data_IF_171144204172
#
_entry.id   IF_171144204172
#
_cell.length_a   1.000
_cell.length_b   1.000
_cell.length_c   1.000
_cell.angle_alpha   90.00
_cell.angle_beta   90.00
_cell.angle_gamma   90.00
#
_symmetry.space_group_name_H-M   'P 1'
#
loop_
_entity.id
_entity.type
_entity.pdbx_description
1 polymer ?
#
# COMPACT_ATOMS: atom_id res chain seq x y z
N UNK A 1 54.50 -55.21 4.03
CA UNK A 1 54.44 -55.23 2.67
C UNK A 1 53.88 -55.28 1.92
N UNK A 2 52.96 -54.39 1.10
CA UNK A 2 52.52 -54.87 -0.26
C UNK A 2 51.05 -55.81 -0.11
N UNK A 3 49.71 -55.88 -0.79
CA UNK A 3 49.55 -54.76 -2.10
C UNK A 3 47.95 -54.32 -2.01
N UNK A 4 48.11 -53.60 -3.07
CA UNK A 4 46.78 -53.03 -3.55
C UNK A 4 45.94 -53.93 -4.20
N UNK A 5 44.31 -54.05 -3.73
CA UNK A 5 43.79 -54.40 -5.17
C UNK A 5 42.82 -53.25 -5.57
N UNK A 6 42.92 -52.94 -6.86
CA UNK A 6 42.01 -52.01 -7.63
C UNK A 6 40.50 -52.97 -8.22
N UNK A 7 39.83 -52.12 -7.95
CA UNK A 7 38.22 -52.82 -8.34
C UNK A 7 38.30 -51.81 -9.72
N UNK A 8 38.24 -52.02 -10.85
CA UNK A 8 37.65 -51.50 -12.38
C UNK A 8 36.42 -52.43 -12.40
N UNK A 9 35.26 -51.28 -12.57
CA UNK A 9 33.71 -51.49 -13.40
C UNK A 9 34.19 -50.70 -15.14
N UNK A 10 33.87 -51.96 -15.54
CA UNK A 10 33.62 -51.33 -16.84
C UNK A 10 32.43 -51.88 -17.91
N UNK A 11 31.32 -51.00 -18.63
CA UNK A 11 30.42 -51.34 -19.45
C UNK A 11 29.18 -51.71 -19.02
N UNK A 12 27.94 -50.99 -19.48
CA UNK A 12 28.06 -51.26 -21.14
C UNK A 12 27.03 -50.10 -21.76
N UNK A 13 26.87 -49.74 -22.96
CA UNK A 13 26.38 -48.93 -23.58
C UNK A 13 25.27 -50.41 -24.71
N UNK A 14 24.24 -49.86 -24.68
CA UNK A 14 23.27 -50.11 -25.88
C UNK A 14 22.61 -49.20 -26.37
N UNK A 15 22.92 -49.01 -27.94
CA UNK A 15 22.29 -48.40 -28.81
C UNK A 15 21.07 -49.02 -29.61
N UNK A 16 19.94 -48.69 -29.73
CA UNK A 16 19.66 -49.52 -30.78
C UNK A 16 18.43 -48.17 -31.07
N UNK A 17 18.61 -47.53 -32.39
CA UNK A 17 17.58 -46.73 -33.72
C UNK A 17 16.82 -48.02 -33.39
N UNK A 18 15.31 -47.36 -34.35
CA UNK A 18 14.75 -46.50 -35.42
C UNK A 18 13.32 -46.19 -35.20
N UNK A 19 12.36 -45.11 -35.23
CA UNK A 19 11.86 -45.22 -36.55
C UNK A 19 11.13 -43.52 -36.59
N UNK A 20 10.82 -42.93 -37.76
CA UNK A 20 10.79 -41.83 -38.34
C UNK A 20 9.37 -41.94 -37.83
N UNK A 21 7.98 -40.88 -37.78
CA UNK A 21 6.95 -40.12 -37.78
C UNK A 21 6.65 -38.52 -37.77
N UNK A 22 5.98 -38.23 -38.91
CA UNK A 22 6.30 -36.89 -39.19
C UNK A 22 4.68 -36.18 -38.89
N UNK A 23 4.58 -35.36 -37.84
CA UNK A 23 3.88 -34.35 -37.64
C UNK A 23 1.87 -34.57 -37.16
N UNK A 24 1.22 -33.79 -36.69
CA UNK A 24 1.62 -32.31 -37.08
C UNK A 24 0.94 -31.65 -35.72
N UNK A 25 1.51 -30.37 -35.42
CA UNK A 25 1.04 -29.10 -34.87
C UNK A 25 -0.07 -29.58 -33.90
N UNK A 26 0.18 -29.22 -32.41
CA UNK A 26 -0.58 -29.22 -31.13
C UNK A 26 -0.11 -28.24 -31.22
N UNK A 27 -1.08 -27.52 -31.57
CA UNK A 27 -1.82 -26.05 -30.94
C UNK A 27 -1.42 -25.70 -29.17
N UNK A 28 -0.56 -24.68 -29.36
CA UNK A 28 -0.68 -24.39 -27.65
C UNK A 28 -2.42 -23.98 -26.96
N UNK A 29 -3.05 -24.49 -26.26
CA UNK A 29 -4.03 -24.48 -25.72
C UNK A 29 -3.73 -23.32 -24.98
N UNK A 30 -3.75 -22.27 -25.11
CA UNK A 30 -4.59 -21.28 -24.19
C UNK A 30 -5.42 -21.56 -23.21
N UNK A 31 -5.20 -22.09 -22.26
CA UNK A 31 -6.02 -22.56 -20.71
C UNK A 31 -6.95 -20.74 -20.22
N UNK A 32 -8.30 -20.93 -21.05
CA UNK A 32 -9.08 -19.64 -20.55
C UNK A 32 -9.00 -19.61 -19.38
N UNK A 33 -8.48 -18.90 -18.41
CA UNK A 33 -8.60 -18.57 -16.97
C UNK A 33 -10.58 -17.86 -16.82
N UNK A 34 -11.21 -18.61 -17.02
CA UNK A 34 -12.30 -18.36 -16.81
C UNK A 34 -12.86 -19.27 -15.26
N UNK A 35 -12.09 -18.60 -14.33
CA UNK A 35 -12.08 -18.53 -12.48
C UNK A 35 -13.54 -17.47 -12.92
N UNK A 36 -14.52 -17.56 -12.27
CA UNK A 36 -15.69 -16.70 -11.81
C UNK A 36 -14.68 -16.25 -10.91
N UNK A 37 -14.16 -15.27 -10.96
CA UNK A 37 -14.21 -14.23 -9.40
C UNK A 37 -15.28 -14.16 -8.67
N UNK A 38 -15.43 -14.89 -7.68
CA UNK A 38 -16.39 -14.50 -6.73
C UNK A 38 -15.88 -13.00 -6.25
N UNK A 39 -16.09 -11.57 -6.46
CA UNK A 39 -16.33 -10.84 -5.81
C UNK A 39 -16.64 -11.28 -4.63
N UNK A 40 -15.82 -10.78 -3.66
CA UNK A 40 -16.12 -11.25 -2.08
C UNK A 40 -16.43 -10.19 -1.56
N UNK A 41 -17.63 -9.98 -1.93
CA UNK A 41 -18.65 -8.75 -0.90
C UNK A 41 -18.14 -8.24 0.13
N UNK A 42 -17.01 -8.07 0.60
CA UNK A 42 -17.02 -7.33 2.12
C UNK A 42 -17.86 -5.90 2.02
N UNK A 43 -17.85 -5.31 2.85
CA UNK A 43 -18.91 -4.52 3.42
C UNK A 43 -18.56 -3.08 3.13
N UNK A 44 -17.71 -2.99 2.11
CA UNK A 44 -17.05 -1.68 1.16
C UNK A 44 -17.61 -1.79 0.42
N UNK A 45 -18.60 -1.79 0.01
CA UNK A 45 -18.73 -2.41 -1.60
C UNK A 45 -19.95 -1.66 -2.25
N UNK A 46 -20.61 -0.56 -1.62
CA UNK A 46 -22.16 0.08 -1.22
C UNK A 46 -22.01 1.68 -1.57
N UNK A 47 -20.99 2.37 -1.81
CA UNK A 47 -20.70 3.56 -1.40
C UNK A 47 -20.32 4.42 -2.94
N UNK A 48 -20.90 5.40 -3.31
CA UNK A 48 -20.37 6.29 -4.28
C UNK A 48 -18.97 6.79 -3.27
N UNK A 49 -17.45 6.13 -3.80
CA UNK A 49 -16.80 6.87 -2.85
C UNK A 49 -15.81 8.11 -3.76
N UNK A 50 -15.69 9.17 -3.28
CA UNK A 50 -14.66 9.92 -3.55
C UNK A 50 -13.11 9.45 -3.19
N UNK A 51 -12.10 9.84 -4.08
CA UNK A 51 -10.44 10.37 -4.02
C UNK A 51 -10.10 11.45 -2.86
N UNK A 52 -9.89 10.95 -1.88
CA UNK A 52 -9.16 12.20 -1.48
C UNK A 52 -7.75 11.79 -1.48
N UNK A 53 -6.70 13.29 -1.87
CA UNK A 53 -5.61 13.18 -1.69
C UNK A 53 -4.77 14.23 -0.52
N UNK A 54 -4.46 13.85 0.65
CA UNK A 54 -2.95 14.69 0.91
C UNK A 54 -2.31 14.90 0.85
N UNK A 55 -1.84 16.47 0.60
CA UNK A 55 -0.66 16.99 -0.19
C UNK A 55 0.03 17.75 0.88
N UNK A 56 1.59 18.56 0.04
CA UNK A 56 2.31 19.30 1.28
C UNK A 56 3.22 20.13 0.25
N UNK A 57 2.63 21.34 0.48
CA UNK A 57 3.07 22.22 -0.38
C UNK A 57 4.73 22.87 -0.35
N UNK A 58 4.91 23.73 -1.21
CA UNK A 58 6.49 23.65 -0.97
C UNK A 58 7.05 24.33 0.53
N UNK A 59 5.95 25.02 1.53
CA UNK A 59 5.98 25.54 2.75
C UNK A 59 5.50 24.63 4.02
N UNK A 60 5.86 23.26 3.31
CA UNK A 60 5.00 22.24 4.42
C UNK A 60 4.10 22.32 4.87
N UNK A 61 2.98 23.09 4.46
CA UNK A 61 1.73 22.87 5.10
C UNK A 61 0.91 21.85 4.26
N UNK A 62 0.39 21.02 4.88
CA UNK A 62 -0.36 19.87 4.25
C UNK A 62 -1.98 20.44 3.64
N UNK A 63 -2.36 19.64 3.09
CA UNK A 63 -3.83 20.05 2.37
C UNK A 63 -4.24 18.86 1.92
N UNK A 64 -5.48 18.92 1.85
CA UNK A 64 -6.52 17.39 1.38
C UNK A 64 -6.79 18.19 0.54
N UNK A 65 -7.33 17.64 -0.80
CA UNK A 65 -7.84 17.36 -1.62
C UNK A 65 -8.45 16.53 -2.11
N UNK A 66 -10.11 16.79 -2.69
CA UNK A 66 -11.07 15.73 -3.25
C UNK A 66 -10.96 15.65 -4.37
N UNK A 67 -10.62 14.42 -5.48
CA UNK A 67 -10.52 14.13 -7.03
C UNK A 67 -12.04 13.43 -7.65
N UNK A 68 -12.39 13.97 -8.33
CA UNK A 68 -13.65 13.19 -9.23
C UNK A 68 -12.69 12.73 -10.26
N UNK A 69 -13.54 11.19 -10.34
CA UNK A 69 -13.19 10.37 -11.57
C UNK A 69 -14.07 9.87 -12.14
N UNK A 70 -14.30 10.50 -13.51
CA UNK A 70 -15.54 10.67 -14.16
C UNK A 70 -15.22 8.94 -15.37
N UNK A 71 -15.88 8.01 -14.85
CA UNK A 71 -15.10 6.78 -15.30
C UNK A 71 -16.17 7.01 -17.11
N UNK A 72 -16.80 7.61 -17.28
CA UNK A 72 -17.30 8.13 -18.88
C UNK A 72 -16.71 8.78 -19.63
N UNK A 73 -15.64 9.56 -19.03
CA UNK A 73 -14.79 10.07 -19.69
C UNK A 73 -13.52 9.53 -20.54
N UNK A 74 -13.11 10.11 -21.01
CA UNK A 74 -11.80 9.79 -22.13
C UNK A 74 -10.79 10.00 -21.04
N UNK A 75 -9.50 9.35 -20.84
CA UNK A 75 -9.04 8.78 -19.86
C UNK A 75 -7.95 10.83 -18.99
N UNK A 76 -7.55 11.06 -20.25
CA UNK A 76 -7.20 12.71 -20.38
C UNK A 76 -7.97 13.68 -19.72
N UNK A 77 -9.07 12.85 -19.97
CA UNK A 77 -9.93 14.33 -19.07
C UNK A 77 -10.78 13.58 -17.35
N UNK A 78 -10.97 12.36 -17.09
CA UNK A 78 -11.24 11.41 -16.66
C UNK A 78 -11.30 12.01 -15.08
N UNK A 79 -9.85 12.40 -14.70
CA UNK A 79 -9.94 12.91 -13.52
C UNK A 79 -9.63 14.77 -13.80
N UNK A 80 -10.48 15.12 -12.52
CA UNK A 80 -10.37 16.39 -12.12
C UNK A 80 -10.18 16.73 -10.46
N UNK A 81 -9.43 18.17 -9.87
CA UNK A 81 -9.25 18.70 -8.92
C UNK A 81 -10.63 19.29 -8.34
N UNK A 82 -11.11 18.74 -7.37
CA UNK A 82 -12.78 20.10 -6.99
C UNK A 82 -12.35 20.92 -6.29
N UNK A 83 -11.53 22.08 -7.14
CA UNK A 83 -11.16 23.34 -6.52
C UNK A 83 -11.50 23.79 -5.47
N UNK A 84 -13.13 23.72 -5.01
CA UNK A 84 -13.20 24.39 -3.66
C UNK A 84 -13.55 23.39 -2.26
N UNK A 85 -12.60 22.17 -2.64
CA UNK A 85 -12.85 21.45 -1.36
C UNK A 85 -11.62 21.57 -1.30
N UNK A 86 -11.01 22.27 -0.81
CA UNK A 86 -9.26 22.05 -0.08
C UNK A 86 -9.62 22.19 1.59
N UNK A 87 -8.87 21.54 2.17
CA UNK A 87 -8.72 21.67 3.63
C UNK A 87 -7.03 22.25 3.94
N UNK A 88 -6.44 23.11 4.57
CA UNK A 88 -5.30 23.28 4.97
C UNK A 88 -5.08 22.70 6.67
N UNK A 89 -4.59 21.93 6.71
CA UNK A 89 -3.86 21.28 7.83
C UNK A 89 -2.73 21.74 7.99
N UNK A 90 -2.70 22.06 9.80
CA UNK A 90 -1.50 22.60 10.74
C UNK A 90 -0.56 21.43 10.09
N UNK A 91 0.40 21.50 9.42
CA UNK A 91 1.43 20.78 9.91
C UNK A 91 1.90 20.30 8.63
N UNK A 92 2.57 19.16 9.06
CA UNK A 92 2.97 18.28 7.69
C UNK A 92 2.01 17.17 7.71
N UNK A 93 1.25 16.74 7.01
CA UNK A 93 0.12 15.23 6.44
C UNK A 93 1.00 14.14 6.16
N UNK A 94 0.66 13.22 6.82
CA UNK A 94 1.59 11.87 6.84
C UNK A 94 0.71 10.76 6.32
N UNK A 95 -0.65 11.00 7.05
CA UNK A 95 -1.12 9.88 6.33
C UNK A 95 -2.82 10.71 6.50
N UNK A 96 -3.77 9.23 5.89
CA UNK A 96 -5.08 9.72 5.43
C UNK A 96 -5.98 8.78 6.74
N UNK A 97 -6.43 8.79 6.66
CA UNK A 97 -8.01 7.75 6.89
C UNK A 97 -9.82 8.05 7.49
N UNK A 98 -10.37 7.47 7.27
CA UNK A 98 -11.83 7.89 7.85
C UNK A 98 -12.69 7.25 8.11
N UNK A 99 -13.13 8.01 9.54
CA UNK A 99 -13.96 7.11 10.57
C UNK A 99 -15.61 6.73 9.41
N UNK A 100 -16.17 5.87 10.18
CA UNK A 100 -17.16 5.27 9.63
C UNK A 100 -19.01 6.69 9.53
N UNK A 101 -18.49 8.09 10.11
CA UNK A 101 -19.23 8.73 10.21
C UNK A 101 -19.06 10.06 8.90
N UNK A 102 -17.99 9.55 8.00
CA UNK A 102 -17.92 10.08 7.10
C UNK A 102 -16.87 11.40 6.89
N UNK A 103 -16.23 11.52 8.42
CA UNK A 103 -14.97 12.61 8.82
C UNK A 103 -13.49 11.69 8.42
N UNK A 104 -13.12 12.42 7.78
CA UNK A 104 -11.77 12.18 7.20
C UNK A 104 -10.83 12.53 9.07
N UNK A 105 -9.93 11.36 8.90
CA UNK A 105 -8.51 11.05 9.65
C UNK A 105 -7.06 11.87 9.58
N UNK A 106 -6.50 12.67 9.95
CA UNK A 106 -5.11 13.36 9.15
C UNK A 106 -4.60 12.84 10.63
N UNK A 107 -3.15 11.95 10.17
CA UNK A 107 -2.09 11.46 10.63
C UNK A 107 -0.94 12.62 10.47
N UNK A 108 -0.48 13.15 11.12
CA UNK A 108 0.86 14.16 10.80
C UNK A 108 1.94 14.79 12.19
N UNK A 109 2.74 15.86 11.41
CA UNK A 109 3.42 16.05 12.79
C UNK A 109 2.93 17.86 12.94
N UNK A 110 3.04 18.79 13.65
CA UNK A 110 2.38 20.14 14.16
C UNK A 110 2.89 20.58 15.54
N UNK A 111 1.68 21.76 15.82
CA UNK A 111 1.92 22.01 16.65
C UNK A 111 0.28 21.35 17.37
N UNK A 112 -0.11 21.02 16.94
CA UNK A 112 -1.62 20.14 16.95
C UNK A 112 -1.37 18.61 16.85
N UNK A 113 -0.11 18.06 17.70
CA UNK A 113 -0.16 16.54 17.28
C UNK A 113 -1.31 15.93 18.75
N UNK A 114 -2.26 15.65 18.03
CA UNK A 114 -2.18 14.57 17.58
C UNK A 114 -3.56 14.24 16.55
N UNK A 115 -4.43 13.24 16.31
CA UNK A 115 -5.15 13.01 14.73
C UNK A 115 -6.24 14.65 15.00
N UNK A 116 -6.13 14.59 13.56
CA UNK A 116 -7.12 16.11 12.84
C UNK A 116 -7.91 15.37 12.38
N UNK A 117 -9.34 15.93 12.77
CA UNK A 117 -10.54 15.16 11.82
C UNK A 117 -11.86 16.48 11.06
N UNK A 118 -12.02 16.04 9.82
CA UNK A 118 -12.33 16.97 8.30
C UNK A 118 -13.85 16.33 8.32
N UNK A 119 -15.25 17.35 8.39
CA UNK A 119 -15.78 16.69 7.88
C UNK A 119 -16.40 17.59 7.10
N UNK A 120 -16.59 16.89 5.79
CA UNK A 120 -17.52 17.75 4.33
C UNK A 120 -16.46 18.44 3.81
N UNK A 121 -15.01 18.56 4.01
CA UNK A 121 -14.06 19.09 3.86
C UNK A 121 -13.60 20.51 4.73
N UNK A 122 -13.91 20.60 5.90
CA UNK A 122 -13.88 21.37 6.63
C UNK A 122 -13.62 20.99 8.76
N UNK A 123 -12.32 21.70 8.62
CA UNK A 123 -11.74 21.21 10.08
C UNK A 123 -13.21 21.44 11.00
N UNK A 124 -13.19 19.99 12.34
CA UNK A 124 -14.06 20.40 13.08
C UNK A 124 -13.31 20.63 14.75
N UNK A 125 -11.87 20.48 14.47
CA UNK A 125 -10.89 19.95 15.74
C UNK A 125 -9.70 19.45 15.69
N UNK A 126 -8.67 19.98 16.00
CA UNK A 126 -7.50 19.07 16.83
C UNK A 126 -8.19 18.15 17.99
N UNK A 127 -8.08 16.97 17.61
CA UNK A 127 -8.15 16.10 19.06
C UNK A 127 -7.03 15.06 19.09
N UNK A 128 -7.09 15.17 20.91
CA UNK A 128 -5.91 14.14 20.70
C UNK A 128 -6.98 12.45 21.75
N UNK A 129 -6.88 11.66 20.89
CA UNK A 129 -7.02 10.15 21.59
C UNK A 129 -6.17 10.23 23.11
N UNK A 130 -7.34 10.11 23.73
CA UNK A 130 -6.56 9.91 25.28
C UNK A 130 -6.44 8.79 26.02
N UNK A 131 -6.07 7.97 26.84
CA UNK A 131 -5.99 7.48 28.06
C UNK A 131 -4.85 6.26 27.51
N UNK A 132 -3.62 6.07 26.76
CA UNK A 132 -2.83 5.29 26.49
C UNK A 132 -1.89 6.04 27.42
N UNK A 133 -1.35 4.66 28.04
CA UNK A 133 -0.26 5.14 28.75
C UNK A 133 0.90 5.34 28.27
N UNK A 134 1.14 5.36 26.86
CA UNK A 134 1.83 5.96 25.85
C UNK A 134 1.33 6.17 24.38
N UNK A 135 0.86 7.33 24.57
CA UNK A 135 0.06 8.00 23.78
C UNK A 135 1.16 8.60 22.32
N UNK A 136 0.20 8.51 21.08
CA UNK A 136 1.16 8.69 19.83
C UNK A 136 1.48 10.42 19.85
N UNK A 137 2.94 10.68 20.27
CA UNK A 137 3.27 12.43 20.34
C UNK A 137 3.53 12.71 18.64
N UNK A 138 3.73 11.69 16.97
CA UNK A 138 4.24 12.22 16.19
C UNK A 138 3.41 10.99 15.50
N UNK A 139 2.02 10.98 15.03
CA UNK A 139 0.85 10.29 14.46
C UNK A 139 1.63 10.11 12.51
N UNK A 140 2.04 9.33 12.39
CA UNK A 140 2.61 9.05 10.76
C UNK A 140 1.54 8.18 9.72
N UNK A 141 1.23 7.08 10.69
CA UNK A 141 0.16 6.31 9.93
C UNK A 141 -1.29 6.16 10.73
N UNK A 142 -2.09 6.33 9.89
CA UNK A 142 -3.83 6.29 10.26
C UNK A 142 -4.82 5.14 9.52
N UNK A 143 -5.25 4.64 10.04
CA UNK A 143 -6.22 3.22 9.33
C UNK A 143 -7.51 2.95 10.30
N UNK A 144 -8.65 3.33 9.72
CA UNK A 144 -9.97 2.40 10.54
C UNK A 144 -9.99 1.10 10.41
N UNK A 145 -10.67 0.95 10.66
CA UNK A 145 -11.37 -0.59 11.21
C UNK A 145 -12.81 -0.76 10.76
N UNK A 146 -13.00 -1.57 10.14
CA UNK A 146 -15.16 -1.72 9.68
C UNK A 146 -15.84 -1.64 10.89
N UNK A 147 -15.33 -1.53 11.98
CA UNK A 147 -16.23 -1.28 13.28
C UNK A 147 -16.07 0.30 13.58
N UNK A 148 -14.69 1.23 13.53
CA UNK A 148 -14.99 2.71 13.56
C UNK A 148 -14.07 2.90 14.35
N UNK A 149 -13.12 1.93 14.87
CA UNK A 149 -12.23 2.02 15.54
C UNK A 149 -10.83 2.83 14.86
N UNK A 150 -10.09 2.94 15.03
CA UNK A 150 -8.92 3.64 14.40
C UNK A 150 -7.75 2.86 14.91
N UNK A 151 -6.65 3.25 14.42
CA UNK A 151 -5.39 2.56 14.19
C UNK A 151 -4.53 3.90 13.89
N UNK A 152 -3.63 4.51 14.99
CA UNK A 152 -2.73 5.47 14.92
C UNK A 152 -1.21 4.81 15.16
N UNK A 153 -0.54 5.05 14.67
CA UNK A 153 1.23 4.93 14.61
C UNK A 153 1.99 5.95 14.35
N UNK A 154 2.37 5.99 15.45
CA UNK A 154 3.64 6.66 15.75
C UNK A 154 5.06 6.72 14.91
N UNK A 155 5.29 7.47 14.32
CA UNK A 155 7.43 7.67 13.79
C UNK A 155 7.75 8.01 14.45
N UNK A 156 9.16 7.24 15.21
CA UNK A 156 9.96 7.65 16.07
C UNK A 156 11.39 7.35 15.63
N UNK A 157 11.46 8.33 15.92
CA UNK A 157 13.77 8.30 15.24
C UNK A 157 14.58 7.29 16.66
N UNK A 158 14.05 7.51 17.67
CA UNK A 158 14.53 7.15 19.01
C UNK A 158 14.17 6.22 19.60
N UNK A 159 12.90 5.96 20.04
CA UNK A 159 11.95 5.36 21.13
C UNK A 159 11.25 4.12 21.13
N UNK A 160 10.54 3.12 21.01
CA UNK A 160 9.60 1.96 20.34
C UNK A 160 8.11 2.80 20.08
N UNK A 161 7.91 2.88 18.77
CA UNK A 161 6.62 3.23 18.03
C UNK A 161 5.38 3.06 19.01
N UNK A 162 4.41 4.23 19.77
CA UNK A 162 2.93 4.15 19.84
C UNK A 162 2.23 3.51 18.32
N UNK A 163 1.61 2.26 18.88
CA UNK A 163 0.94 2.04 17.94
C UNK A 163 -0.73 1.30 18.71
N UNK A 164 -1.78 2.38 18.82
CA UNK A 164 -2.65 2.20 19.85
C UNK A 164 -3.97 2.03 19.02
N UNK A 165 -4.82 1.39 19.36
CA UNK A 165 -6.18 1.56 18.91
C UNK A 165 -7.28 2.24 19.80
N UNK A 166 -7.70 3.00 19.21
CA UNK A 166 -8.66 4.08 19.35
C UNK A 166 -10.28 3.83 18.56
N UNK A 167 -11.28 4.02 19.70
CA UNK A 167 -12.72 4.00 19.24
C UNK A 167 -13.35 5.35 18.46
N UNK A 168 -14.40 5.41 17.83
CA UNK A 168 -14.87 6.31 17.49
C UNK A 168 -15.19 7.44 18.16
N UNK A 169 -14.89 7.36 19.39
CA UNK A 169 -15.29 8.71 20.53
C UNK A 169 -13.61 9.06 21.01
N UNK A 170 -12.64 8.55 20.38
CA UNK A 170 -11.05 9.07 20.84
C UNK A 170 -11.09 8.54 21.99
N UNK A 171 -11.28 7.02 22.41
CA UNK A 171 -11.17 6.82 23.67
C UNK A 171 -10.41 5.52 23.35
N UNK A 172 -8.80 5.35 24.10
CA UNK A 172 -7.89 4.33 24.42
C UNK A 172 -8.77 2.75 24.38
N UNK A 173 -8.64 2.14 23.27
CA UNK A 173 -9.36 0.86 23.48
C UNK A 173 -8.02 -0.21 24.19
N UNK A 174 -7.16 -0.18 23.38
CA UNK A 174 -5.50 -1.07 23.42
C UNK A 174 -4.62 -1.15 22.79
N UNK A 175 -3.22 -1.25 23.17
CA UNK A 175 -1.80 -1.04 22.53
C UNK A 175 -2.24 -2.27 21.26
N UNK A 176 -2.10 -2.09 19.85
CA UNK A 176 -1.91 -3.04 18.92
C UNK A 176 -0.43 -4.15 19.07
N UNK A 177 0.77 -3.06 18.66
CA UNK A 177 1.98 -3.72 18.43
C UNK A 177 3.25 -3.23 18.85
N UNK A 178 4.50 -3.26 19.44
CA UNK A 178 5.64 -3.28 18.96
C UNK A 178 6.19 -3.13 17.55
N UNK A 179 6.67 -2.57 16.94
CA UNK A 179 7.05 -2.99 15.27
C UNK A 179 7.79 -3.90 15.18
N UNK A 180 7.17 -4.72 13.87
CA UNK A 180 8.65 -5.98 13.30
C UNK A 180 10.07 -5.77 13.56
N UNK A 181 10.50 -4.48 13.47
CA UNK A 181 12.14 -4.18 13.09
C UNK A 181 12.28 -3.53 14.66
N UNK A 182 11.94 -3.61 15.61
CA UNK A 182 11.82 -3.37 17.25
C UNK A 182 11.45 -1.60 17.68
N UNK A 183 12.45 -0.78 17.69
CA UNK A 183 12.71 0.20 18.17
C UNK A 183 12.67 1.88 17.12
N UNK A 184 13.03 0.52 16.06
CA UNK A 184 13.43 1.53 15.27
C UNK A 184 12.11 1.70 13.37
N UNK A 185 11.22 0.82 13.86
CA UNK A 185 10.25 0.81 12.67
C UNK A 185 9.21 2.28 12.40
N UNK A 186 9.03 2.38 11.54
CA UNK A 186 7.91 3.44 11.36
C UNK A 186 6.84 2.49 10.09
N UNK A 187 5.67 2.28 10.92
CA UNK A 187 4.67 2.42 9.64
C UNK A 187 4.13 3.34 9.00
N UNK A 188 4.26 3.13 7.50
CA UNK A 188 4.11 3.87 6.47
C UNK A 188 2.63 4.22 5.94
N UNK A 189 2.40 2.83 5.59
CA UNK A 189 0.75 2.73 5.69
C UNK A 189 -0.05 1.77 6.24
N UNK A 190 -1.07 1.72 6.62
CA UNK A 190 -1.85 0.67 6.85
C UNK A 190 -3.16 0.46 6.20
N UNK A 191 -3.93 -0.67 6.41
CA UNK A 191 -5.41 -0.90 6.42
C UNK A 191 -6.20 -1.60 7.39
N UNK A 192 -7.45 -1.59 7.75
CA UNK A 192 -8.19 -2.17 8.20
C UNK A 192 -9.23 -3.38 7.44
N UNK A 193 -8.67 -4.76 7.48
CA UNK A 193 -8.85 -5.50 6.56
C UNK A 193 -10.31 -6.05 7.34
N UNK A 194 -10.66 -6.49 8.23
CA UNK A 194 -11.57 -6.64 8.97
C UNK A 194 -11.80 -5.81 10.58
N UNK A 195 -12.39 -6.64 11.23
CA UNK A 195 -12.49 -5.97 12.67
C UNK A 195 -11.38 -6.39 13.48
N UNK A 196 -10.71 -7.70 13.15
CA UNK A 196 -9.50 -7.97 13.63
C UNK A 196 -8.10 -8.13 12.32
N UNK A 197 -8.50 -7.80 11.57
CA UNK A 197 -7.11 -7.82 10.82
C UNK A 197 -6.95 -6.88 10.30
N UNK A 198 -5.39 -6.30 10.88
CA UNK A 198 -4.83 -4.94 9.83
C UNK A 198 -3.98 -5.69 8.89
N UNK A 199 -3.39 -4.39 8.08
CA UNK A 199 -2.43 -5.35 7.04
C UNK A 199 -1.46 -4.04 7.12
N UNK A 200 -0.37 -3.67 6.93
CA UNK A 200 0.50 -2.18 7.01
C UNK A 200 1.67 -2.65 6.50
N UNK A 201 2.34 -2.13 5.92
CA UNK A 201 3.74 -1.35 5.20
C UNK A 201 4.75 -0.71 6.59
N UNK A 202 5.55 -1.45 6.91
CA UNK A 202 7.07 -0.72 7.87
C UNK A 202 8.20 -0.76 7.57
N UNK A 203 8.57 0.52 7.35
CA UNK A 203 10.33 0.85 7.16
C UNK A 203 10.96 0.72 8.39
N UNK A 204 12.53 -0.25 8.04
CA UNK A 204 13.56 0.35 9.26
C UNK A 204 13.45 1.90 9.44
N UNK A 205 14.79 2.10 10.44
CA UNK A 205 15.24 4.10 10.83
C UNK A 205 15.81 4.69 9.54
N UNK A 206 14.76 5.24 9.31
CA UNK A 206 15.17 6.25 7.82
C UNK A 206 16.42 5.40 6.82
N UNK A 207 16.48 4.17 6.54
CA UNK A 207 16.95 3.79 5.59
C UNK A 207 16.23 3.13 5.07
N UNK A 208 16.14 3.70 3.62
CA UNK A 208 14.72 3.30 2.54
C UNK A 208 15.48 2.12 2.03
N UNK A 209 15.97 0.63 2.85
CA UNK A 209 16.36 -0.56 2.61
C UNK A 209 15.83 -1.70 3.47
N UNK A 210 15.05 -2.27 2.87
CA UNK A 210 14.07 -3.37 4.32
C UNK A 210 12.57 -2.91 4.99
N UNK A 211 12.01 -3.00 4.00
CA UNK A 211 10.20 -3.06 4.57
C UNK A 211 10.02 -4.08 4.56
N UNK A 212 9.06 -4.09 6.01
CA UNK A 212 8.41 -5.62 6.33
C UNK A 212 6.76 -5.31 5.88
N UNK A 213 6.21 -6.38 5.65
CA UNK A 213 4.61 -6.32 4.83
C UNK A 213 4.12 -7.40 6.17
N UNK A 214 3.26 -6.55 6.73
CA UNK A 214 3.10 -7.47 8.26
C UNK A 214 1.48 -7.66 7.84
N UNK A 215 1.02 -8.58 8.82
CA UNK A 215 -0.59 -9.26 8.73
C UNK A 215 -0.72 -9.08 10.29
N UNK A 216 -1.66 -8.37 10.72
CA UNK A 216 -1.69 -8.31 12.44
C UNK A 216 -3.25 -8.72 12.77
N UNK A 217 -3.21 -9.69 13.84
CA UNK A 217 -4.81 -10.33 13.96
C UNK A 217 -4.70 -10.22 15.02
N UNK A 218 -5.98 -9.62 15.66
CA UNK A 218 -6.91 -9.69 16.79
C UNK A 218 -6.98 -10.96 16.87
N UNK A 219 -6.52 -11.24 18.53
CA UNK A 219 -6.73 -13.04 19.16
C UNK A 219 -6.87 -12.76 20.51
N UNK A 220 -8.06 -13.18 21.21
CA UNK A 220 -8.14 -12.99 22.61
C UNK A 220 -8.09 -11.74 23.16
N UNK A 221 -8.22 -10.48 22.45
CA UNK A 221 -8.53 -9.25 22.92
C UNK A 221 -7.13 -8.35 22.75
N UNK A 222 -5.96 -9.36 22.20
CA UNK A 222 -4.50 -8.82 21.92
C UNK A 222 -4.20 -8.66 20.54
N UNK A 223 -3.55 -7.88 19.96
CA UNK A 223 -2.85 -7.66 18.95
C UNK A 223 -1.91 -8.43 19.22
N UNK A 224 -1.45 -9.03 17.51
CA UNK A 224 -0.52 -10.52 17.35
C UNK A 224 -0.04 -10.66 15.73
N UNK A 225 0.96 -10.29 15.75
CA UNK A 225 1.74 -10.72 13.90
C UNK A 225 1.29 -11.98 13.82
N UNK A 226 0.73 -12.20 12.45
CA UNK A 226 0.46 -13.40 12.18
C UNK A 226 1.21 -13.62 10.85
N UNK A 227 1.41 -12.65 10.22
CA UNK A 227 2.51 -13.00 9.18
C UNK A 227 3.52 -11.81 9.04
N UNK A 228 4.67 -12.07 8.28
CA UNK A 228 5.98 -10.74 7.92
C UNK A 228 6.26 -11.63 6.77
N UNK A 229 6.64 -10.85 5.81
CA UNK A 229 6.86 -10.81 4.24
C UNK A 229 7.82 -9.71 4.53
N UNK A 230 9.69 -10.09 4.76
CA UNK A 230 10.61 -9.01 4.65
C UNK A 230 11.10 -9.03 3.20
N UNK A 231 11.00 -7.34 2.69
CA UNK A 231 11.10 -7.55 1.10
C UNK A 231 12.66 -7.42 0.85
N UNK A 232 13.46 -7.85 1.44
CA UNK A 232 15.32 -8.48 1.31
C UNK A 232 14.70 -9.76 1.18
N UNK A 233 13.55 -10.75 1.53
CA UNK A 233 13.21 -12.28 1.56
C UNK A 233 12.80 -12.51 0.28
N UNK A 234 12.32 -11.19 -0.38
CA UNK A 234 11.18 -11.02 -1.37
C UNK A 234 11.89 -10.94 -2.75
N UNK A 235 13.06 -9.87 -2.51
CA UNK A 235 14.17 -9.88 -3.86
C UNK A 235 15.40 -9.18 -3.16
N UNK A 236 16.19 -10.51 -3.13
CA UNK A 236 17.61 -10.36 -2.32
C UNK A 236 18.67 -9.82 -3.11
N UNK A 237 18.77 -8.73 -2.45
CA UNK A 237 20.75 -8.13 -2.97
C UNK A 237 20.15 -6.54 -3.57
N UNK A 238 18.34 -6.43 -3.39
CA UNK A 238 17.92 -5.77 -4.16
C UNK A 238 17.62 -4.41 -3.61
N UNK A 239 17.59 -4.81 -2.10
CA UNK A 239 17.09 -3.41 -1.28
C UNK A 239 15.99 -3.14 -1.32
N UNK A 240 14.71 -3.74 -1.33
CA UNK A 240 13.26 -3.39 -2.56
C UNK A 240 12.75 -2.72 -0.85
N UNK A 241 12.03 -1.61 -1.03
CA UNK A 241 11.73 -1.08 0.02
C UNK A 241 9.66 -0.82 -0.12
N UNK A 242 8.71 -1.07 0.15
CA UNK A 242 7.21 -1.00 0.18
C UNK A 242 7.25 0.00 0.95
N UNK A 243 6.00 1.21 -0.17
CA UNK A 243 5.54 2.42 1.29
C UNK A 243 4.09 2.53 1.25
N UNK A 244 3.24 1.99 0.14
CA UNK A 244 1.97 2.17 -0.24
C UNK A 244 1.13 0.98 -0.16
N UNK A 245 0.21 0.78 0.37
CA UNK A 245 -0.87 -0.28 -0.17
C UNK A 245 -2.30 -0.23 -0.19
N UNK A 246 -3.14 -0.99 -1.13
CA UNK A 246 -4.67 -0.85 -1.37
C UNK A 246 -4.77 -1.99 -1.37
N UNK A 247 -6.34 -2.08 -0.59
CA UNK A 247 -6.89 -3.56 -0.96
C UNK A 247 -7.63 -3.23 -2.13
N UNK A 248 -7.16 -4.69 -3.17
CA UNK A 248 -8.75 -4.36 -4.23
C UNK A 248 -9.79 -5.29 -4.03
N UNK A 249 -10.70 -4.94 -5.15
CA UNK A 249 -11.79 -5.83 -4.88
C UNK A 249 -11.88 -7.10 -5.51
N UNK A 250 -10.89 -7.78 -6.11
CA UNK A 250 -9.79 -9.12 -6.23
C UNK A 250 -9.70 -9.88 -5.18
N UNK A 251 -9.66 -9.70 -4.01
CA UNK A 251 -9.48 -10.21 -2.74
C UNK A 251 -7.66 -10.22 -2.45
N UNK A 252 -7.04 -8.82 -3.24
CA UNK A 252 -5.41 -8.74 -3.10
C UNK A 252 -5.57 -7.75 -2.37
N UNK A 253 -4.22 -7.35 -1.71
CA UNK A 253 -3.70 -6.19 -1.24
C UNK A 253 -2.61 -6.40 -2.37
N UNK A 254 -2.32 -4.75 -3.26
CA UNK A 254 -1.37 -4.33 -3.95
C UNK A 254 -0.32 -3.42 -3.15
N UNK A 255 0.83 -3.55 -3.23
CA UNK A 255 1.93 -2.29 -2.68
C UNK A 255 2.77 -2.33 -3.86
N UNK A 256 2.90 -1.11 -3.69
CA UNK A 256 4.21 0.17 -4.03
C UNK A 256 4.85 -0.05 -3.85
N UNK A 257 6.59 -0.60 -4.64
CA UNK A 257 7.83 -0.26 -4.33
C UNK A 257 7.71 1.21 -4.28
N UNK A 258 8.81 1.85 -3.35
CA UNK A 258 9.99 3.09 -3.17
C UNK A 258 10.81 2.54 -3.24
N UNK A 259 11.79 3.31 -4.83
CA UNK A 259 13.08 2.58 -5.13
C UNK A 259 14.07 4.05 -5.03
N UNK A 260 14.91 3.98 -4.51
CA UNK A 260 16.02 5.38 -4.55
C UNK A 260 16.64 4.73 -5.62
N UNK A 261 17.22 3.47 -6.11
CA UNK A 261 18.50 3.04 -6.30
C UNK A 261 18.55 2.05 -8.12
N UNK A 262 17.58 2.63 -9.17
CA UNK A 262 18.04 2.53 -10.16
C UNK A 262 17.98 1.37 -11.13
N UNK A 263 17.77 0.21 -10.06
CA UNK A 263 18.07 -1.14 -10.43
C UNK A 263 16.83 -2.38 -10.20
N UNK A 264 15.75 -1.79 -9.29
CA UNK A 264 14.87 -2.61 -8.50
C UNK A 264 14.29 -3.21 -8.82
N UNK A 265 13.38 -3.63 -7.71
CA UNK A 265 12.03 -4.00 -8.39
C UNK A 265 11.24 -2.68 -8.31
N UNK A 266 10.55 -2.81 -9.91
CA UNK A 266 9.65 -1.47 -9.87
C UNK A 266 8.11 -2.21 -10.54
N UNK A 267 7.62 -3.14 -10.33
CA UNK A 267 6.17 -3.66 -10.60
C UNK A 267 5.76 -3.30 -9.51
N UNK A 268 3.74 -3.47 -9.62
CA UNK A 268 3.11 -3.83 -8.23
C UNK A 268 3.40 -4.78 -7.81
N UNK A 269 3.54 -5.14 -6.79
CA UNK A 269 3.56 -6.26 -5.63
C UNK A 269 2.10 -6.68 -5.24
N UNK A 270 1.60 -7.93 -5.82
CA UNK A 270 0.31 -8.26 -5.63
C UNK A 270 0.13 -9.61 -4.30
N UNK A 271 0.12 -9.61 -3.29
CA UNK A 271 -0.79 -10.76 -2.77
C UNK A 271 -1.81 -11.01 -2.13
N UNK A 272 -2.48 -11.96 -2.06
CA UNK A 272 -3.96 -12.20 -1.23
C UNK A 272 -4.02 -11.96 -0.08
N UNK A 273 -5.05 -11.70 0.39
CA UNK A 273 -5.27 -10.79 1.58
C UNK A 273 -5.38 -11.85 3.02
N UNK A 274 -5.53 -12.90 2.53
CA UNK A 274 -5.14 -14.08 3.21
C UNK A 274 -3.57 -14.82 3.50
N UNK A 275 -2.55 -14.09 2.56
CA UNK A 275 -1.34 -14.90 2.68
C UNK A 275 -0.56 -13.87 1.52
N UNK A 276 0.15 -13.26 2.86
CA UNK A 276 1.40 -12.11 2.37
C UNK A 276 2.41 -12.93 2.71
N UNK A 277 2.83 -13.89 2.03
CA UNK A 277 4.44 -14.78 2.45
C UNK A 277 5.02 -14.24 0.92
N UNK A 278 6.15 -14.65 1.25
CA UNK A 278 6.84 -15.03 0.02
C UNK A 278 6.53 -15.52 -1.60
N UNK A 279 5.76 -16.80 -0.91
CA UNK A 279 5.04 -17.40 -1.98
C UNK A 279 4.02 -17.34 -2.43
N UNK A 280 2.85 -16.30 -1.82
CA UNK A 280 1.68 -15.65 -2.05
C UNK A 280 1.75 -14.63 -2.66
N UNK A 281 2.72 -13.82 -2.62
CA UNK A 281 2.84 -12.67 -3.48
C UNK A 281 3.61 -12.94 -4.46
N UNK A 282 2.97 -12.10 -5.20
CA UNK A 282 3.67 -12.00 -7.25
C UNK A 282 3.72 -10.72 -7.75
N UNK A 283 5.03 -10.18 -8.47
CA UNK A 283 5.04 -9.52 -9.20
C UNK A 283 4.13 -9.38 -10.29
N UNK A 284 3.42 -8.26 -10.66
CA UNK A 284 2.36 -8.06 -11.75
C UNK A 284 2.44 -6.46 -12.44
N UNK A 285 1.42 -6.51 -13.33
CA UNK A 285 1.64 -5.45 -14.25
C UNK A 285 2.96 -5.19 -15.27
N UNK A 286 2.91 -3.88 -15.82
CA UNK A 286 5.00 -3.47 -16.49
C UNK A 286 5.41 -2.61 -15.68
N UNK A 287 6.29 -2.17 -15.40
CA UNK A 287 7.03 -1.58 -14.90
C UNK A 287 6.80 -0.07 -14.21
N UNK A 288 6.60 0.23 -13.40
CA UNK A 288 5.80 1.49 -13.16
C UNK A 288 6.93 2.79 -13.60
N UNK A 289 6.32 3.46 -14.05
CA UNK A 289 6.96 4.91 -14.65
C UNK A 289 7.81 5.47 -13.64
N UNK A 290 8.91 5.34 -14.35
CA UNK A 290 10.04 6.68 -13.24
C UNK A 290 10.77 5.56 -12.38
N UNK A 291 9.79 4.30 -11.74
CA UNK A 291 10.41 3.76 -10.68
C UNK A 291 12.06 2.93 -10.91
N UNK A 292 12.70 2.63 -10.72
CA UNK A 292 13.90 1.96 -10.64
C UNK A 292 14.78 2.94 -11.61
N UNK A 293 14.75 4.44 -12.13
CA UNK A 293 15.78 5.17 -12.87
C UNK A 293 16.52 5.88 -12.45
N UNK A 294 16.78 5.94 -11.23
CA UNK A 294 17.88 6.31 -10.11
C UNK A 294 17.57 7.89 -9.90
N UNK A 295 16.05 8.31 -10.45
CA UNK A 295 16.00 9.63 -9.94
C UNK A 295 15.22 9.79 -8.57
N UNK A 296 15.25 10.45 -7.65
CA UNK A 296 14.96 10.17 -6.50
C UNK A 296 13.54 10.90 -6.61
N UNK A 297 13.32 11.69 -7.36
CA UNK A 297 11.72 12.15 -7.55
C UNK A 297 10.61 11.39 -8.53
N UNK A 298 10.88 9.52 -8.37
CA UNK A 298 9.73 8.92 -8.68
C UNK A 298 9.14 8.51 -7.83
N UNK A 299 8.85 8.84 -6.86
CA UNK A 299 8.05 7.74 -5.25
C UNK A 299 7.01 7.67 -6.08
N UNK A 300 6.20 6.29 -5.51
CA UNK A 300 4.82 6.07 -5.58
C UNK A 300 4.63 6.56 -4.01
N UNK A 301 3.43 7.76 -4.12
CA UNK A 301 3.10 8.30 -3.18
C UNK A 301 1.74 8.01 -2.56
N UNK A 302 0.45 7.29 -3.09
CA UNK A 302 -0.13 6.52 -3.01
C UNK A 302 -0.98 5.69 -4.12
N UNK A 303 -1.61 4.42 -3.76
CA UNK A 303 -2.07 3.69 -4.62
C UNK A 303 -3.57 3.36 -4.30
N UNK A 304 -4.63 3.66 -5.44
CA UNK A 304 -6.15 3.69 -4.85
C UNK A 304 -6.95 2.69 -5.88
N UNK A 305 -7.99 1.79 -5.54
CA UNK A 305 -8.90 1.32 -6.51
C UNK A 305 -9.81 2.39 -6.92
N UNK A 306 -10.05 2.27 -8.53
CA UNK A 306 -10.61 2.94 -9.42
C UNK A 306 -12.33 2.73 -8.33
N UNK A 307 -13.21 3.69 -8.13
CA UNK A 307 -14.70 3.10 -7.47
C UNK A 307 -15.22 2.61 -8.64
N UNK A 308 -15.74 1.46 -8.85
CA UNK A 308 -16.73 1.06 -9.91
C UNK A 308 -15.55 0.41 -11.26
N UNK A 309 -14.31 0.25 -10.76
CA UNK A 309 -13.97 -0.42 -11.75
C UNK A 309 -12.95 -1.51 -11.27
N UNK A 310 -12.07 -2.12 -12.01
CA UNK A 310 -10.86 -3.22 -11.48
C UNK A 310 -9.59 -2.37 -11.47
N UNK A 311 -9.64 -1.04 -12.15
CA UNK A 311 -8.09 0.13 -12.44
C UNK A 311 -8.05 0.29 -11.31
N UNK A 312 -6.53 0.82 -11.29
CA UNK A 312 -6.40 1.75 -10.45
C UNK A 312 -5.76 2.50 -10.26
N UNK A 313 -5.09 4.09 -9.97
CA UNK A 313 -4.63 4.76 -9.49
C UNK A 313 -3.74 4.60 -8.58
N UNK A 314 -2.63 5.49 -9.76
CA UNK A 314 -1.04 5.43 -8.94
C UNK A 314 -0.81 6.32 -8.94
N UNK A 315 0.06 7.48 -8.02
CA UNK A 315 0.55 8.22 -7.77
C UNK A 315 2.19 8.67 -7.23
N UNK A 316 2.46 9.22 -8.75
CA UNK A 316 3.78 8.71 -9.03
C UNK A 316 4.43 10.62 -8.60
N UNK A 317 5.46 11.01 -7.26
CA UNK A 317 5.67 12.12 -7.06
C UNK A 317 3.82 13.17 -7.11
N UNK A 318 4.42 13.97 -8.30
CA UNK A 318 2.92 14.97 -9.02
C UNK A 318 2.56 14.15 -9.75
N UNK A 319 2.84 13.46 -10.12
CA UNK A 319 1.79 13.13 -11.76
C UNK A 319 1.10 11.81 -10.79
N UNK A 320 -0.57 11.44 -11.69
CA UNK A 320 -1.05 10.23 -11.44
C UNK A 320 -1.12 9.46 -12.32
N UNK A 321 -0.78 8.40 -12.63
CA UNK A 321 -1.62 7.37 -13.42
C UNK A 321 -2.50 6.86 -13.62
N UNK A 322 -2.99 6.43 -14.51
CA UNK A 322 -4.30 5.39 -14.09
C UNK A 322 -3.37 3.91 -14.90
N UNK A 323 -3.78 2.99 -13.93
CA UNK A 323 -3.24 1.43 -14.20
C UNK A 323 -4.47 0.65 -14.59
N UNK A 324 -4.23 0.23 -15.72
CA UNK A 324 -5.04 -0.97 -16.39
C UNK A 324 -5.03 -2.23 -15.58
N UNK A 325 -6.13 -2.65 -15.15
CA UNK A 325 -5.65 -4.15 -14.95
C UNK A 325 -5.64 -5.18 -15.38
N UNK A 326 -6.36 -5.03 -16.83
CA UNK A 326 -6.36 -6.19 -17.81
C UNK A 326 -5.01 -6.46 -18.51
N UNK A 327 -4.07 -5.08 -18.91
CA UNK A 327 -2.84 -5.18 -19.70
C UNK A 327 -1.75 -4.95 -18.72
N UNK A 328 -1.91 -4.53 -17.17
CA UNK A 328 -0.80 -3.88 -16.51
C UNK A 328 -0.02 -2.68 -16.92
N UNK A 329 -0.89 -1.97 -17.79
CA UNK A 329 -0.19 -0.73 -19.00
C UNK A 329 -0.41 0.29 -17.43
N UNK A 330 0.42 1.47 -17.79
CA UNK A 330 0.44 2.24 -17.01
C UNK A 330 0.41 3.63 -18.30
N UNK A 331 -0.63 4.43 -18.14
CA UNK A 331 -1.36 5.94 -18.63
C UNK A 331 -1.01 7.19 -17.70
N UNK A 332 -0.43 8.56 -18.65
CA UNK A 332 -0.49 9.43 -17.43
C UNK A 332 -2.05 10.33 -17.58
N UNK A 333 -2.47 11.10 -16.49
CA UNK A 333 -3.69 11.30 -16.68
C UNK A 333 -3.74 12.28 -15.91
N UNK A 334 -2.94 13.04 -15.08
CA UNK A 334 -2.51 13.88 -14.55
C UNK A 334 -1.52 14.49 -13.74
N UNK A 335 -1.32 15.61 -14.28
CA UNK A 335 0.08 16.67 -13.91
C UNK A 335 -0.50 17.31 -12.47
N UNK A 336 -0.23 16.85 -11.56
CA UNK A 336 -0.91 17.84 -10.06
C UNK A 336 -0.43 19.10 -10.14
N UNK A 337 1.09 19.28 -10.46
CA UNK A 337 1.52 20.82 -10.75
C UNK A 337 1.37 21.74 -11.97
N UNK A 338 0.10 20.78 -12.81
CA UNK A 338 -0.63 21.85 -13.60
C UNK A 338 -1.43 22.41 -13.23
N UNK A 339 -2.24 21.83 -12.21
CA UNK A 339 -3.58 22.33 -11.54
C UNK A 339 -3.38 23.18 -10.06
N UNK A 340 -2.17 22.48 -9.59
CA UNK A 340 -2.04 23.05 -7.93
C UNK A 340 -0.06 23.34 -7.78
N UNK A 341 -0.25 24.44 -8.27
CA UNK A 341 1.14 24.70 -8.50
C UNK A 341 2.57 24.62 -7.37
N UNK A 342 1.60 24.92 -6.24
CA UNK A 342 2.58 25.05 -4.96
C UNK A 342 2.60 23.61 -4.25
N UNK A 343 2.26 22.46 -4.60
CA UNK A 343 2.81 20.88 -4.00
C UNK A 343 3.84 20.74 -4.74
N UNK A 344 4.52 20.02 -3.25
CA UNK A 344 5.77 19.68 -3.40
C UNK A 344 5.92 18.35 -3.36
N UNK A 345 4.17 17.27 -2.56
CA UNK A 345 4.58 15.89 -2.77
C UNK A 345 3.28 15.39 -2.11
N UNK A 346 3.22 14.35 -2.63
CA UNK A 346 1.55 13.28 -2.78
C UNK A 346 2.30 13.11 -1.06
N UNK A 347 1.22 12.84 0.14
CA UNK A 347 1.68 12.17 1.22
C UNK A 347 1.00 11.09 1.26
N UNK A 348 -0.50 11.10 1.31
CA UNK A 348 -1.50 9.72 1.08
C UNK A 348 -2.70 10.26 0.35
N UNK A 349 -3.03 9.02 -0.06
CA UNK A 349 -4.34 8.69 -1.16
C UNK A 349 -5.20 7.88 -0.26
N UNK A 350 -6.63 8.13 -0.31
CA UNK A 350 -7.79 7.28 0.31
C UNK A 350 -8.85 7.21 -0.49
N UNK A 351 -9.63 5.99 -0.70
CA UNK A 351 -11.25 6.33 -0.65
C UNK A 351 -11.60 6.63 0.07
N UNK A 352 -12.84 7.51 -0.07
CA UNK A 352 -14.18 7.23 1.00
C UNK A 352 -15.24 7.76 0.45
N UNK A 353 -16.36 7.43 0.86
CA UNK A 353 -17.79 7.58 0.95
C UNK A 353 -17.98 9.27 0.26
N UNK A 354 -18.53 9.29 -0.48
CA UNK A 354 -19.06 10.49 -0.81
C UNK A 354 -19.73 11.84 0.33
N UNK A 355 -19.32 12.73 0.32
CA UNK A 355 -20.42 13.28 1.60
C UNK A 355 -21.00 14.08 0.93
N UNK A 356 -22.37 13.98 1.47
CA UNK A 356 -23.25 14.21 1.03
C UNK A 356 -24.03 15.50 1.01
#
# INVERSE_FOLDING_TARGET
MYKNIRLVLITSSLLLTSCLGTGPNESKDQIPQSGSDQVIEGPWNSFDKNIFVGLEDTSNNGHIYELHFDNSATLGSALSVVRNSSITVGGRLRSLSMKNDGNIIVGGSGEVNPPIYAKDLSLVGSHSPTGASDPETNSHTVCTLPNGNYIVAEDTSSTGNAVNEYDSSDNFVRSVYTTVKGSNGTITQCIGVDNETIVWVETGAWGFTNSNLARIKLVNDAWSVEQVMDSESFDPGNGTNFWNLTVHSDGNIYFTPADRDGAKFNQLLRCPLNDISTTGCSAVGNPIPGVGSGNYLSWVRGIVQIPGSNDMLVFISQEVYHYNYSTGAYTSVMDLTSVLPSIDVVRSVILAPKSN
#
